data_IF_450036400710
#
_entry.id   IF_450036400710
#
_cell.length_a   1.000
_cell.length_b   1.000
_cell.length_c   1.000
_cell.angle_alpha   90.00
_cell.angle_beta   90.00
_cell.angle_gamma   90.00
#
_symmetry.space_group_name_H-M   'P 1'
#
loop_
_entity.id
_entity.type
_entity.pdbx_description
1 polymer ?
#
# COMPACT_ATOMS: atom_id res chain seq x y z
N UNK A 1 2.52 46.75 -7.11
CA UNK A 1 2.35 45.19 -7.47
C UNK A 1 1.02 45.01 -7.72
N UNK A 2 1.27 44.35 -9.17
CA UNK A 2 0.40 44.29 -9.79
C UNK A 2 -0.47 43.27 -9.95
N UNK A 3 -1.52 43.47 -9.51
CA UNK A 3 -2.60 42.63 -9.44
C UNK A 3 -1.80 41.14 -10.15
N UNK A 4 -2.09 40.09 -9.65
CA UNK A 4 -2.18 38.42 -10.34
C UNK A 4 -3.57 38.32 -10.59
N UNK A 5 -3.22 38.90 -12.04
CA UNK A 5 -4.95 38.17 -12.30
C UNK A 5 -5.53 37.23 -12.09
N UNK A 6 -6.72 37.15 -12.26
CA UNK A 6 -7.85 35.97 -12.34
C UNK A 6 -8.18 35.20 -13.13
N UNK A 7 -7.69 35.59 -14.17
CA UNK A 7 -7.36 34.39 -15.67
C UNK A 7 -6.61 33.59 -14.95
N UNK A 8 -5.79 33.08 -14.00
CA UNK A 8 -5.08 31.67 -13.47
C UNK A 8 -5.99 31.22 -12.73
N UNK A 9 -6.85 31.05 -12.53
CA UNK A 9 -7.71 29.85 -11.57
C UNK A 9 -9.03 29.57 -12.48
N UNK A 10 -8.77 28.77 -13.83
CA UNK A 10 -10.31 28.13 -14.27
C UNK A 10 -10.03 26.43 -14.17
N UNK A 11 -11.39 26.64 -13.75
CA UNK A 11 -11.11 24.71 -13.59
C UNK A 11 -10.76 23.91 -14.73
N UNK A 12 -9.53 23.31 -14.51
CA UNK A 12 -9.13 22.18 -15.75
C UNK A 12 -10.45 21.94 -16.54
N UNK A 13 -11.82 21.50 -16.12
CA UNK A 13 -13.01 20.76 -16.56
C UNK A 13 -13.46 22.24 -17.37
N UNK A 14 -12.85 23.45 -17.51
CA UNK A 14 -13.25 24.50 -18.98
C UNK A 14 -12.70 24.79 -20.05
N UNK A 15 -11.15 24.21 -19.56
CA UNK A 15 -10.44 23.71 -20.52
C UNK A 15 -10.14 22.66 -21.29
N UNK A 16 -10.89 21.73 -21.27
CA UNK A 16 -11.43 20.30 -21.92
C UNK A 16 -11.46 20.61 -23.03
N UNK A 17 -11.00 20.24 -24.18
CA UNK A 17 -11.87 20.20 -25.67
C UNK A 17 -12.11 18.78 -25.33
N UNK A 18 -13.53 18.02 -26.34
CA UNK A 18 -13.98 16.57 -26.92
C UNK A 18 -12.94 15.52 -26.89
N UNK A 19 -11.92 15.38 -27.32
CA UNK A 19 -10.45 14.74 -27.93
C UNK A 19 -9.67 14.89 -26.21
N UNK A 20 -9.83 16.06 -25.71
CA UNK A 20 -8.70 15.69 -24.32
C UNK A 20 -9.92 14.82 -23.36
N UNK A 21 -11.01 15.22 -23.43
CA UNK A 21 -12.30 14.14 -22.49
C UNK A 21 -11.53 12.78 -22.02
N UNK A 22 -11.62 12.17 -23.61
CA UNK A 22 -11.42 10.50 -23.76
C UNK A 22 -10.34 10.40 -23.29
N UNK A 23 -8.95 10.87 -23.57
CA UNK A 23 -8.03 10.60 -23.21
C UNK A 23 -7.62 10.83 -21.42
N UNK A 24 -8.68 12.08 -20.80
CA UNK A 24 -8.51 11.95 -19.63
C UNK A 24 -9.13 10.99 -18.90
N UNK A 25 -10.09 10.47 -19.26
CA UNK A 25 -11.10 9.06 -19.04
C UNK A 25 -10.12 8.17 -18.83
N UNK A 26 -9.00 7.81 -20.22
CA UNK A 26 -8.57 6.95 -20.07
C UNK A 26 -7.45 6.41 -19.56
N UNK A 27 -6.58 7.91 -18.93
CA UNK A 27 -5.85 7.87 -17.63
C UNK A 27 -6.54 7.50 -16.37
N UNK A 28 -7.77 8.20 -16.02
CA UNK A 28 -8.52 7.94 -14.82
C UNK A 28 -8.26 6.34 -14.50
N UNK A 29 -8.94 5.47 -15.49
CA UNK A 29 -8.95 4.53 -15.66
C UNK A 29 -7.40 3.50 -14.98
N UNK A 30 -6.28 3.87 -16.04
CA UNK A 30 -5.37 3.45 -15.83
C UNK A 30 -5.07 3.97 -14.32
N UNK A 31 -4.70 5.17 -14.22
CA UNK A 31 -4.49 5.82 -12.45
C UNK A 31 -5.83 5.02 -11.16
N UNK A 32 -6.96 4.52 -11.99
CA UNK A 32 -7.94 3.66 -10.93
C UNK A 32 -6.91 2.02 -10.84
N UNK A 33 -6.84 1.78 -11.72
CA UNK A 33 -6.14 0.64 -11.73
C UNK A 33 -4.66 0.38 -11.08
N UNK A 34 -3.76 1.59 -10.98
CA UNK A 34 -2.46 1.72 -10.70
C UNK A 34 -2.69 1.46 -9.13
N UNK A 35 -4.04 2.20 -8.45
CA UNK A 35 -3.71 2.48 -7.09
C UNK A 35 -4.71 1.31 -6.11
N UNK A 36 -5.46 0.40 -7.54
CA UNK A 36 -6.19 -0.90 -7.30
C UNK A 36 -5.53 -1.80 -6.58
N UNK A 37 -4.36 -2.10 -7.56
CA UNK A 37 -3.09 -3.34 -7.59
C UNK A 37 -1.61 -2.76 -6.45
N UNK A 38 -1.79 -1.52 -6.12
CA UNK A 38 -0.32 -0.87 -5.67
C UNK A 38 -0.71 -0.46 -4.00
N UNK A 39 -1.38 -1.34 -3.36
CA UNK A 39 -1.53 -1.11 -1.99
C UNK A 39 -0.66 -1.79 -0.67
N UNK A 40 0.70 -1.82 -1.26
CA UNK A 40 2.06 -1.69 -0.65
C UNK A 40 2.91 -0.89 -1.88
N UNK A 41 4.12 -0.02 -0.80
CA UNK A 41 4.95 0.20 -1.66
C UNK A 41 5.90 -0.95 -2.89
N UNK A 42 5.75 -2.10 -2.22
CA UNK A 42 6.52 -3.29 -3.10
C UNK A 42 5.63 -3.22 -4.19
N UNK A 43 4.16 -3.76 -3.96
CA UNK A 43 3.44 -4.08 -5.06
C UNK A 43 3.32 -2.98 -6.29
N UNK A 44 3.22 -1.59 -5.62
CA UNK A 44 3.40 -0.75 -6.44
C UNK A 44 5.04 -0.67 -7.29
N UNK A 45 5.77 -0.80 -6.51
CA UNK A 45 7.22 -1.14 -7.17
C UNK A 45 7.29 -2.14 -7.98
N UNK A 46 6.47 -2.94 -7.95
CA UNK A 46 6.32 -4.36 -9.00
C UNK A 46 5.40 -4.05 -10.19
N UNK A 47 4.25 -3.38 -10.09
CA UNK A 47 3.77 -2.91 -11.41
C UNK A 47 4.08 -1.85 -11.83
N UNK A 48 5.03 -0.59 -11.03
CA UNK A 48 5.93 0.03 -11.92
C UNK A 48 6.77 -0.53 -12.96
N UNK A 49 7.79 -1.61 -12.48
CA UNK A 49 8.77 -2.51 -13.01
C UNK A 49 7.65 -3.14 -14.06
N UNK A 50 6.67 -3.83 -14.25
CA UNK A 50 6.20 -4.64 -14.95
C UNK A 50 5.56 -3.39 -16.20
N UNK A 51 5.31 -2.29 -16.22
CA UNK A 51 5.03 -0.73 -17.13
C UNK A 51 6.39 -0.43 -17.54
N UNK A 52 7.39 -0.57 -17.11
CA UNK A 52 8.28 0.36 -17.48
C UNK A 52 9.45 -0.68 -18.44
N UNK A 53 8.88 -2.14 -18.36
CA UNK A 53 9.37 -3.37 -18.92
C UNK A 53 8.59 -2.94 -20.53
N UNK A 54 7.25 -3.31 -20.37
CA UNK A 54 6.51 -3.04 -21.41
C UNK A 54 6.94 -1.91 -22.29
N UNK A 55 7.21 -0.75 -21.94
CA UNK A 55 7.95 0.47 -22.59
C UNK A 55 9.39 0.43 -23.24
N UNK A 56 9.89 -0.68 -23.00
CA UNK A 56 11.02 -0.80 -23.23
C UNK A 56 12.16 -0.21 -22.51
N UNK A 57 12.05 -0.31 -20.68
CA UNK A 57 12.97 -0.09 -19.99
C UNK A 57 13.69 -1.15 -19.66
N UNK A 58 15.05 -1.26 -19.75
CA UNK A 58 15.79 -2.45 -19.05
C UNK A 58 16.31 -2.26 -17.69
N UNK A 59 16.16 -3.21 -16.99
CA UNK A 59 16.74 -3.60 -15.60
C UNK A 59 18.39 -3.15 -15.77
N UNK A 60 18.62 -1.78 -15.41
CA UNK A 60 20.00 -1.40 -14.65
C UNK A 60 21.32 -2.09 -14.26
N UNK A 61 20.57 -3.67 -13.47
CA UNK A 61 21.64 -4.50 -13.20
C UNK A 61 21.41 -5.59 -13.49
N UNK A 62 20.50 -5.70 -14.69
CA UNK A 62 20.71 -6.68 -15.78
C UNK A 62 22.46 -7.14 -16.23
N UNK A 63 22.56 -8.63 -16.05
CA UNK A 63 24.00 -9.29 -16.14
C UNK A 63 23.90 -9.37 -18.08
N UNK A 64 22.94 -9.31 -18.33
CA UNK A 64 22.23 -9.69 -19.75
C UNK A 64 22.86 -8.86 -20.66
N UNK A 65 22.34 -7.15 -20.47
CA UNK A 65 23.17 -6.36 -21.14
C UNK A 65 24.87 -6.03 -21.36
N UNK A 66 25.51 -6.51 -21.99
CA UNK A 66 26.75 -6.24 -21.98
C UNK A 66 27.35 -4.97 -22.91
N UNK A 67 25.84 -4.05 -22.98
CA UNK A 67 26.14 -3.02 -24.11
C UNK A 67 25.55 -1.75 -23.15
N UNK A 68 25.69 -0.92 -22.70
CA UNK A 68 25.06 0.08 -22.14
C UNK A 68 24.61 1.34 -23.22
N UNK A 69 23.43 1.50 -23.79
CA UNK A 69 23.34 2.55 -24.72
C UNK A 69 23.28 3.71 -24.05
N UNK A 70 23.91 4.67 -24.71
CA UNK A 70 24.00 6.30 -24.16
C UNK A 70 22.63 7.09 -24.23
N UNK A 71 22.03 6.52 -25.05
CA UNK A 71 20.42 6.75 -25.07
C UNK A 71 19.32 5.76 -24.76
N UNK A 72 19.86 4.93 -23.79
CA UNK A 72 18.56 3.79 -23.08
C UNK A 72 17.98 4.47 -22.38
N UNK A 73 16.76 3.38 -21.98
CA UNK A 73 15.71 3.96 -20.96
C UNK A 73 15.95 2.47 -20.31
N UNK A 74 16.12 3.18 -18.78
CA UNK A 74 16.63 1.84 -17.72
C UNK A 74 15.82 2.14 -16.66
N UNK A 75 15.97 1.38 -15.75
CA UNK A 75 15.00 1.59 -14.61
C UNK A 75 16.07 0.17 -13.52
N UNK A 76 15.97 1.01 -12.20
CA UNK A 76 16.64 0.37 -11.41
C UNK A 76 15.90 -0.30 -9.35
N UNK A 77 15.43 -1.02 -9.72
CA UNK A 77 14.74 -1.38 -8.00
C UNK A 77 15.95 -1.35 -6.85
N UNK A 78 15.18 -1.03 -5.67
CA UNK A 78 16.21 -1.08 -4.28
C UNK A 78 15.03 -2.02 -3.32
N UNK A 79 15.52 -2.83 -3.51
CA UNK A 79 14.79 -4.17 -2.43
C UNK A 79 13.83 -4.17 -2.17
N UNK A 80 13.06 -4.02 -3.51
CA UNK A 80 11.83 -4.01 -4.12
C UNK A 80 10.57 -3.40 -3.14
N UNK A 81 11.06 -1.83 -3.22
CA UNK A 81 10.11 -1.06 -2.07
C UNK A 81 9.98 0.50 -2.87
N UNK A 82 11.25 0.55 -3.70
CA UNK A 82 11.19 1.83 -4.14
C UNK A 82 12.16 1.57 -5.69
N UNK A 83 11.95 2.55 -6.73
CA UNK A 83 12.37 2.37 -8.08
C UNK A 83 12.45 3.78 -8.69
N UNK A 84 13.45 3.63 -9.61
CA UNK A 84 13.80 5.02 -9.76
C UNK A 84 14.06 4.43 -11.96
N UNK A 85 13.67 5.39 -12.41
CA UNK A 85 13.51 5.38 -14.14
C UNK A 85 14.45 6.30 -14.58
N UNK A 86 15.34 6.14 -15.82
CA UNK A 86 16.12 6.47 -16.04
C UNK A 86 15.66 7.03 -17.78
N UNK A 87 15.51 7.61 -18.24
CA UNK A 87 15.27 8.06 -19.82
C UNK A 87 16.63 9.12 -20.35
N UNK A 88 17.83 8.40 -20.58
CA UNK A 88 18.90 8.79 -21.48
C UNK A 88 18.43 10.10 -22.55
N UNK A 89 18.43 11.23 -22.59
CA UNK A 89 18.60 12.13 -24.03
C UNK A 89 19.63 12.50 -24.86
N UNK A 90 19.72 13.18 -25.43
CA UNK A 90 21.04 13.51 -26.19
C UNK A 90 22.25 14.24 -25.45
N UNK A 91 21.70 15.02 -24.62
CA UNK A 91 22.73 16.20 -23.84
C UNK A 91 23.56 14.99 -22.82
N UNK A 92 24.44 15.49 -22.31
CA UNK A 92 25.75 14.81 -21.85
C UNK A 92 24.93 14.80 -20.46
N UNK A 93 25.79 13.79 -19.45
CA UNK A 93 24.68 14.05 -18.18
C UNK A 93 25.44 15.45 -17.05
N UNK A 94 26.23 15.81 -17.81
CA UNK A 94 27.47 17.09 -16.80
C UNK A 94 26.22 18.16 -17.71
N UNK A 95 25.41 18.12 -18.41
CA UNK A 95 24.90 19.78 -18.55
C UNK A 95 23.38 19.75 -17.28
N UNK A 96 23.52 18.06 -16.77
CA UNK A 96 22.41 18.21 -16.01
C UNK A 96 20.79 17.16 -16.38
N UNK A 97 20.63 17.19 -15.32
CA UNK A 97 19.38 16.11 -15.22
C UNK A 97 18.14 16.67 -14.81
N UNK A 98 16.63 16.25 -15.14
CA UNK A 98 15.39 16.77 -14.74
C UNK A 98 15.02 15.52 -14.04
N UNK A 99 14.95 15.79 -12.49
CA UNK A 99 14.67 14.53 -12.01
C UNK A 99 13.00 15.19 -11.15
N UNK A 100 11.70 14.21 -11.31
CA UNK A 100 10.84 14.21 -10.57
C UNK A 100 10.67 13.01 -9.56
N UNK A 101 10.31 13.44 -7.71
CA UNK A 101 10.08 12.37 -7.24
C UNK A 101 8.76 12.36 -6.65
N UNK A 102 8.48 11.38 -6.09
CA UNK A 102 7.45 11.04 -5.64
C UNK A 102 7.86 9.95 -4.57
N UNK A 103 6.87 9.54 -3.68
CA UNK A 103 6.93 8.58 -2.82
C UNK A 103 5.36 7.85 -2.95
N UNK A 104 5.78 6.26 -2.39
CA UNK A 104 4.82 5.06 -2.91
C UNK A 104 4.58 4.82 -1.97
N UNK A 105 5.03 4.74 -0.72
CA UNK A 105 4.37 3.58 0.45
C UNK A 105 3.07 4.80 0.77
N UNK A 106 1.90 4.16 1.65
CA UNK A 106 0.86 4.99 2.01
C UNK A 106 1.08 4.74 3.78
N UNK A 107 0.54 4.95 4.63
CA UNK A 107 -0.08 4.96 5.81
C UNK A 107 -1.04 3.56 5.93
N UNK A 108 -0.33 2.97 7.42
CA UNK A 108 -1.28 1.90 7.32
C UNK A 108 -1.29 1.16 8.64
N UNK A 109 -1.11 -0.32 8.22
CA UNK A 109 -1.31 -1.24 10.03
C UNK A 109 -0.24 -2.20 9.22
N UNK A 110 0.83 -2.16 10.17
CA UNK A 110 1.67 -3.41 9.94
C UNK A 110 1.24 -4.28 11.11
N UNK A 111 1.81 -5.92 11.27
CA UNK A 111 1.61 -6.53 11.91
C UNK A 111 3.07 -6.25 12.79
N UNK A 112 2.65 -6.25 14.14
CA UNK A 112 4.18 -6.33 15.05
C UNK A 112 4.84 -7.98 15.00
N UNK A 113 6.24 -7.72 15.40
CA UNK A 113 7.61 -9.31 15.35
C UNK A 113 6.60 -10.58 15.61
N UNK A 114 5.87 -10.16 16.93
CA UNK A 114 5.09 -11.23 17.54
C UNK A 114 3.52 -10.78 17.31
N UNK A 115 2.64 -11.33 16.28
CA UNK A 115 1.48 -10.11 16.31
C UNK A 115 0.37 -11.16 16.76
N UNK A 116 0.67 -12.55 16.84
CA UNK A 116 -0.57 -13.56 17.07
C UNK A 116 -0.44 -14.12 18.29
N UNK A 117 -2.04 -13.31 18.79
CA UNK A 117 -2.30 -13.77 20.83
C UNK A 117 -3.93 -14.53 20.82
N UNK A 118 -4.45 -14.53 21.71
CA UNK A 118 -5.65 -15.13 22.20
C UNK A 118 -6.08 -14.12 23.00
N UNK A 119 -7.06 -13.63 23.20
CA UNK A 119 -8.14 -12.95 24.46
C UNK A 119 -9.86 -13.27 24.02
N UNK A 120 -10.00 -13.74 25.31
CA UNK A 120 -11.59 -13.68 25.16
C UNK A 120 -12.05 -14.46 24.03
N UNK A 121 -11.56 -15.75 23.95
CA UNK A 121 -11.76 -17.01 22.75
C UNK A 121 -11.83 -16.34 21.33
N UNK A 122 -11.08 -15.01 21.18
CA UNK A 122 -10.90 -14.50 19.73
C UNK A 122 -9.42 -14.78 19.57
N UNK A 123 -8.80 -14.82 18.38
CA UNK A 123 -7.27 -15.28 17.90
C UNK A 123 -7.77 -13.39 17.58
N UNK A 124 -6.30 -12.56 18.02
CA UNK A 124 -6.31 -11.58 16.98
C UNK A 124 -4.91 -11.26 16.73
N UNK A 125 -4.85 -10.05 15.67
CA UNK A 125 -3.18 -9.79 15.60
C UNK A 125 -3.06 -8.61 15.72
N UNK A 126 -1.37 -8.53 16.81
CA UNK A 126 -1.11 -7.19 17.11
C UNK A 126 -1.03 -6.12 15.91
N UNK A 127 -1.07 -5.24 16.02
CA UNK A 127 -0.54 -3.93 14.78
C UNK A 127 0.03 -3.05 15.31
N UNK A 128 1.05 -2.38 14.58
CA UNK A 128 1.68 -0.87 14.77
C UNK A 128 1.20 -0.07 13.33
N UNK A 129 0.39 0.94 13.77
CA UNK A 129 0.79 1.68 12.69
C UNK A 129 1.67 2.13 12.14
N UNK A 130 1.94 2.64 10.79
CA UNK A 130 2.52 3.19 9.65
C UNK A 130 2.13 4.60 9.35
N UNK A 131 2.98 5.98 9.66
CA UNK A 131 2.37 6.92 9.13
C UNK A 131 1.51 7.30 10.25
N UNK A 132 0.65 8.82 9.94
CA UNK A 132 -0.19 9.91 10.77
C UNK A 132 -1.51 9.12 10.41
N UNK A 133 -1.69 7.81 10.62
CA UNK A 133 -3.13 7.91 10.30
C UNK A 133 -4.36 8.32 10.96
N UNK A 134 -5.49 8.38 10.84
CA UNK A 134 -6.84 8.74 11.59
C UNK A 134 -7.00 7.27 12.19
N UNK A 135 -6.58 7.22 13.62
CA UNK A 135 -6.91 5.20 13.67
C UNK A 135 -8.23 5.22 13.83
N UNK A 136 -9.37 6.44 14.68
CA UNK A 136 -10.62 5.89 14.05
C UNK A 136 -11.65 5.48 12.89
N UNK A 137 -10.85 5.67 12.23
CA UNK A 137 -11.32 5.40 11.01
C UNK A 137 -10.65 4.08 9.86
N UNK A 138 -9.84 3.13 10.89
CA UNK A 138 -9.39 1.98 11.17
C UNK A 138 -10.16 0.43 11.22
N UNK A 139 -11.21 0.90 11.79
CA UNK A 139 -12.75 0.34 12.90
C UNK A 139 -13.70 0.16 11.74
N UNK A 140 -13.83 -1.18 12.16
CA UNK A 140 -15.54 -1.65 11.58
C UNK A 140 -15.46 -1.13 9.99
N UNK A 141 -14.39 -1.62 9.53
CA UNK A 141 -14.15 -1.86 7.50
C UNK A 141 -13.60 -3.07 7.42
N UNK A 142 -13.75 -3.19 6.24
CA UNK A 142 -13.16 -4.85 5.78
C UNK A 142 -11.50 -3.86 5.10
N UNK A 143 -10.81 -4.87 5.68
CA UNK A 143 -9.10 -4.92 5.50
C UNK A 143 -8.94 -6.09 4.78
N UNK A 144 -7.70 -5.84 3.81
CA UNK A 144 -7.03 -7.15 3.45
C UNK A 144 -5.69 -6.99 3.50
N UNK A 145 -4.75 -8.19 4.19
CA UNK A 145 -4.00 -8.47 4.55
C UNK A 145 -2.70 -8.55 3.16
N UNK A 146 -1.81 -7.66 3.00
CA UNK A 146 -0.71 -7.82 2.12
C UNK A 146 0.57 -7.79 2.55
N UNK A 147 1.71 -8.84 1.96
CA UNK A 147 2.92 -8.64 2.40
C UNK A 147 3.93 -9.50 2.09
N UNK A 148 4.76 -10.18 2.40
CA UNK A 148 5.84 -11.40 2.56
C UNK A 148 6.35 -11.40 3.68
N UNK A 149 6.38 -13.59 3.68
CA UNK A 149 6.67 -13.77 4.68
C UNK A 149 8.29 -14.73 4.12
N UNK A 150 9.18 -14.36 5.06
CA UNK A 150 10.42 -15.67 4.77
C UNK A 150 10.50 -16.31 5.45
N UNK A 151 10.68 -17.63 5.21
CA UNK A 151 10.94 -18.95 5.78
C UNK A 151 11.96 -19.17 6.51
N UNK A 152 12.01 -19.74 7.06
CA UNK A 152 13.48 -20.23 7.87
C UNK A 152 14.44 -20.97 7.07
N UNK A 153 14.05 -21.38 6.04
CA UNK A 153 14.68 -22.10 4.50
C UNK A 153 14.87 -21.30 3.33
N UNK A 154 15.04 -19.74 4.07
CA UNK A 154 14.85 -18.75 2.82
C UNK A 154 14.05 -18.76 1.91
N UNK A 155 13.03 -19.38 1.91
CA UNK A 155 11.84 -19.30 0.72
C UNK A 155 11.22 -18.27 0.84
N UNK A 156 10.83 -16.98 -0.07
CA UNK A 156 9.61 -15.79 0.08
C UNK A 156 8.27 -16.15 -0.38
N UNK A 157 7.76 -15.82 0.60
CA UNK A 157 6.07 -16.47 0.20
C UNK A 157 5.52 -14.87 -0.10
N UNK A 158 5.02 -14.52 -1.01
CA UNK A 158 3.87 -13.56 -0.92
C UNK A 158 2.48 -13.58 -0.65
N UNK A 159 2.24 -12.58 0.30
CA UNK A 159 0.42 -12.67 1.19
C UNK A 159 -0.07 -11.65 0.26
N UNK A 160 -1.35 -12.15 0.15
CA UNK A 160 -2.96 -10.77 -0.55
C UNK A 160 -3.89 -12.17 -0.37
N UNK A 161 -4.63 -11.81 0.81
CA UNK A 161 -5.83 -12.40 1.23
C UNK A 161 -6.66 -10.91 1.72
N UNK A 162 -8.44 -10.90 1.46
CA UNK A 162 -9.36 -9.98 0.95
C UNK A 162 -9.44 -9.59 -0.08
N UNK A 163 -8.24 -9.93 -1.05
CA UNK A 163 -8.92 -8.87 -2.40
C UNK A 163 -9.44 -9.70 -3.52
N UNK A 164 -9.60 -10.97 -3.50
CA UNK A 164 -10.26 -11.34 -4.12
C UNK A 164 -11.91 -11.76 -3.40
N UNK A 165 -12.91 -11.96 -4.12
CA UNK A 165 -14.07 -11.88 -4.13
C UNK A 165 -14.59 -13.32 -3.16
N UNK A 166 -13.72 -14.30 -3.45
CA UNK A 166 -14.09 -15.48 -2.44
C UNK A 166 -12.85 -15.29 -1.31
N UNK A 167 -11.97 -13.85 -1.02
CA UNK A 167 -11.28 -14.56 0.51
C UNK A 167 -12.04 -13.89 1.33
N UNK A 168 -11.43 -14.32 3.06
CA UNK A 168 -12.25 -14.05 4.08
C UNK A 168 -11.49 -12.49 3.70
N UNK A 169 -12.57 -11.37 4.34
CA UNK A 169 -11.92 -10.13 5.37
C UNK A 169 -11.56 -10.06 6.20
N UNK A 170 -10.38 -9.09 6.74
CA UNK A 170 -10.03 -8.48 7.98
C UNK A 170 -11.12 -7.82 8.84
N UNK A 171 -11.31 -7.67 10.25
CA UNK A 171 -12.02 -6.62 10.30
C UNK A 171 -10.84 -5.97 11.87
N UNK A 172 -11.44 -5.01 12.63
CA UNK A 172 -11.14 -4.40 13.70
C UNK A 172 -12.31 -3.90 14.40
N UNK A 173 -12.69 -4.47 15.46
CA UNK A 173 -13.86 -3.85 16.04
C UNK A 173 -13.48 -2.44 16.43
N UNK A 174 -15.12 -2.02 16.67
CA UNK A 174 -15.30 -0.67 17.51
C UNK A 174 -15.84 -1.29 18.61
N UNK A 175 -16.26 -0.07 19.23
CA UNK A 175 -17.37 -0.03 20.79
C UNK A 175 -18.57 0.14 20.14
N UNK A 176 -19.96 -0.78 20.36
CA UNK A 176 -20.99 -0.33 19.94
C UNK A 176 -21.29 1.33 20.08
N UNK A 177 -22.53 1.67 19.69
CA UNK A 177 -22.98 2.97 20.28
C UNK A 177 -23.47 3.27 21.59
N UNK A 178 -24.39 2.43 22.23
CA UNK A 178 -25.23 1.78 23.29
C UNK A 178 -23.85 1.98 24.94
N UNK A 179 -22.37 1.36 24.76
CA UNK A 179 -21.62 1.10 25.12
C UNK A 179 -20.83 2.40 24.95
N UNK A 180 -20.60 3.24 24.35
CA UNK A 180 -19.62 4.20 23.46
C UNK A 180 -19.33 5.34 24.20
N UNK A 181 -20.36 5.92 25.50
CA UNK A 181 -20.48 6.85 26.39
C UNK A 181 -18.86 7.56 26.61
N UNK A 182 -18.19 6.80 26.96
CA UNK A 182 -17.24 7.23 27.91
C UNK A 182 -15.52 7.12 26.39
N UNK A 183 -16.08 6.65 25.37
CA UNK A 183 -15.09 7.19 24.26
C UNK A 183 -15.54 7.98 23.58
N UNK A 184 -17.30 8.18 23.14
CA UNK A 184 -17.69 9.31 22.76
C UNK A 184 -17.08 10.61 23.62
N UNK A 185 -17.04 10.79 24.68
CA UNK A 185 -16.83 11.79 25.42
C UNK A 185 -14.89 12.39 25.13
N UNK A 186 -14.16 11.19 24.72
CA UNK A 186 -12.81 11.87 24.38
C UNK A 186 -12.74 12.58 23.14
N UNK A 187 -11.53 13.00 22.73
CA UNK A 187 -11.02 13.81 21.75
C UNK A 187 -11.08 12.89 20.52
N UNK A 188 -11.69 12.70 18.87
CA UNK A 188 -11.29 11.58 18.02
C UNK A 188 -9.77 11.21 18.28
N UNK A 189 -8.71 11.71 18.41
CA UNK A 189 -7.38 11.29 18.23
C UNK A 189 -6.80 10.33 19.96
N UNK A 190 -7.98 10.18 20.69
CA UNK A 190 -7.80 9.38 22.23
C UNK A 190 -8.74 8.57 22.15
N UNK A 191 -10.12 8.74 21.53
CA UNK A 191 -11.17 7.52 21.46
C UNK A 191 -10.86 6.70 20.99
N UNK A 192 -9.83 6.15 20.07
CA UNK A 192 -9.58 5.14 19.53
C UNK A 192 -7.49 5.20 19.85
N UNK A 193 -7.34 4.00 20.24
CA UNK A 193 -6.00 4.10 20.26
C UNK A 193 -5.04 3.40 19.86
N UNK A 194 -3.45 3.50 19.16
CA UNK A 194 -3.26 2.37 18.48
C UNK A 194 -3.46 1.18 18.96
N UNK A 195 -2.64 0.81 19.93
CA UNK A 195 -2.40 -0.45 20.87
C UNK A 195 -4.19 -1.04 20.70
N UNK A 196 -4.87 -0.33 20.81
CA UNK A 196 -6.65 -1.34 20.35
C UNK A 196 -6.94 -1.96 18.79
N UNK A 197 -5.68 -0.94 17.63
CA UNK A 197 -6.10 -2.09 16.43
C UNK A 197 -6.01 -3.03 16.04
N UNK A 198 -6.50 -4.04 16.95
CA UNK A 198 -6.19 -5.34 16.46
C UNK A 198 -6.88 -5.91 15.88
N UNK A 199 -6.44 -6.70 14.87
CA UNK A 199 -7.51 -7.46 13.68
C UNK A 199 -7.85 -9.05 14.53
N UNK A 200 -9.23 -9.54 13.87
CA UNK A 200 -10.15 -10.57 14.00
C UNK A 200 -9.35 -11.41 13.33
N UNK A 201 -9.21 -12.51 13.35
CA UNK A 201 -8.83 -13.40 12.49
C UNK A 201 -9.28 -15.05 12.84
N UNK A 202 -10.11 -15.18 13.95
CA UNK A 202 -10.99 -16.23 14.04
C UNK A 202 -11.03 -16.50 15.79
N UNK A 203 -11.83 -17.78 15.81
CA UNK A 203 -12.36 -17.95 16.85
C UNK A 203 -13.03 -19.61 17.20
N UNK A 204 -12.41 -20.48 16.16
CA UNK A 204 -12.59 -21.78 16.30
C UNK A 204 -11.63 -21.98 17.30
N UNK A 205 -11.09 -23.07 18.10
CA UNK A 205 -10.63 -24.10 19.04
C UNK A 205 -10.65 -25.38 18.26
N UNK A 206 -9.18 -26.08 19.02
CA UNK A 206 -8.85 -27.01 19.02
C UNK A 206 -8.73 -27.80 19.86
N UNK A 207 -8.24 -29.30 20.26
CA UNK A 207 -8.13 -30.08 21.27
C UNK A 207 -7.22 -29.58 22.82
N UNK A 208 -6.29 -28.38 22.33
CA UNK A 208 -4.99 -28.45 23.07
C UNK A 208 -5.44 -27.54 24.55
N UNK A 209 -5.15 -28.02 25.45
CA UNK A 209 -5.21 -27.37 27.30
C UNK A 209 -4.67 -26.12 27.11
N UNK A 210 -3.68 -25.60 26.66
CA UNK A 210 -3.30 -23.96 26.35
C UNK A 210 -3.34 -23.23 25.00
N UNK A 211 -3.76 -22.29 25.31
CA UNK A 211 -4.29 -21.56 24.00
C UNK A 211 -5.07 -22.40 22.61
N UNK A 212 -6.01 -22.47 23.11
CA UNK A 212 -7.21 -23.47 21.75
C UNK A 212 -7.01 -23.10 20.93
N UNK A 213 -7.16 -21.62 20.77
CA UNK A 213 -8.26 -21.14 19.54
C UNK A 213 -6.81 -20.42 18.69
N UNK A 214 -5.75 -20.25 19.47
CA UNK A 214 -4.29 -19.57 18.77
C UNK A 214 -3.69 -20.54 17.88
N UNK A 215 -3.62 -22.13 18.71
CA UNK A 215 -3.13 -23.50 17.93
C UNK A 215 -3.86 -23.77 17.35
N UNK A 216 -5.34 -23.54 17.24
CA UNK A 216 -5.70 -23.90 15.60
C UNK A 216 -5.46 -22.85 14.53
N UNK A 217 -5.28 -21.34 14.68
CA UNK A 217 -4.76 -20.92 13.61
C UNK A 217 -3.26 -21.46 12.85
N UNK A 218 -3.00 -22.07 14.19
CA UNK A 218 -1.22 -22.01 13.62
C UNK A 218 -1.32 -23.08 12.91
N UNK A 219 -2.18 -23.69 12.66
CA UNK A 219 -2.12 -25.06 11.80
C UNK A 219 -2.81 -25.21 10.85
N UNK A 220 -3.42 -23.91 10.07
CA UNK A 220 -4.15 -23.76 8.64
C UNK A 220 -3.52 -23.17 8.04
#
# INVERSE_FOLDING_TARGET
MKSIDAEKNKSAWNSLEKEDSSEMETFIEEYKEFISKGKTEREASDHIEAEAKKNGFVDLYSEEEENFDARGKYYAKNHGKSIIMINLGEADLIDGVNIVGAHIDSPRLDLKQNPIYEDSDIVLLKTHYYGGIKKYQWTSLPLALHGIVYKSDGGKVSISIGEDTQDPVFLISDLLPHLAKDQNAKKMSEAVTGESLNVIIGNMPCDQEKNPFKSRMLKI
#
